data_IF_947650471741
#
_entry.id   IF_947650471741
#
_cell.length_a   1.000
_cell.length_b   1.000
_cell.length_c   1.000
_cell.angle_alpha   90.00
_cell.angle_beta   90.00
_cell.angle_gamma   90.00
#
_symmetry.space_group_name_H-M   'P 1'
#
loop_
_entity.id
_entity.type
_entity.pdbx_description
1 polymer ?
#
# COMPACT_ATOMS: atom_id res chain seq x y z
N UNK A 1 12.34 -8.10 -7.89
CA UNK A 1 12.90 -8.71 -7.03
C UNK A 1 12.01 -8.44 -5.73
N UNK A 2 12.40 -7.53 -5.32
CA UNK A 2 12.23 -5.97 -3.88
C UNK A 2 10.58 -6.95 -3.71
N UNK A 3 10.13 -6.67 -4.51
CA UNK A 3 8.50 -6.39 -3.67
C UNK A 3 8.41 -8.58 -3.57
N UNK A 4 8.82 -9.28 -4.31
CA UNK A 4 8.97 -11.06 -3.63
C UNK A 4 8.99 -11.03 -2.60
N UNK A 5 10.58 -10.29 -2.59
CA UNK A 5 11.17 -10.45 -0.99
C UNK A 5 10.12 -9.72 0.37
N UNK A 6 9.48 -8.52 -0.10
CA UNK A 6 8.32 -8.04 0.71
C UNK A 6 7.39 -8.96 1.16
N UNK A 7 7.12 -9.86 0.24
CA UNK A 7 5.46 -10.29 -0.03
C UNK A 7 5.86 -11.71 1.30
N UNK A 8 7.20 -12.49 1.12
CA UNK A 8 7.72 -13.69 1.75
C UNK A 8 8.32 -12.82 3.26
N UNK A 9 8.69 -11.95 3.34
CA UNK A 9 8.88 -11.69 4.69
C UNK A 9 7.29 -10.96 5.75
N UNK A 10 6.39 -10.61 4.87
CA UNK A 10 5.46 -10.29 5.37
C UNK A 10 4.33 -11.17 5.96
N UNK A 11 5.06 -12.09 4.98
CA UNK A 11 3.95 -14.00 4.77
C UNK A 11 4.80 -14.75 6.34
N UNK A 12 6.26 -14.02 6.76
CA UNK A 12 6.51 -15.26 8.20
C UNK A 12 5.18 -15.53 9.13
N UNK A 13 5.00 -16.34 9.64
CA UNK A 13 4.08 -16.29 11.08
C UNK A 13 3.82 -15.64 12.21
N UNK A 14 5.04 -15.33 12.22
CA UNK A 14 5.13 -13.57 13.39
C UNK A 14 4.64 -12.77 12.84
N UNK A 15 4.86 -12.19 11.67
CA UNK A 15 3.86 -11.38 11.00
C UNK A 15 2.38 -11.23 10.38
N UNK A 16 2.09 -12.41 10.27
CA UNK A 16 0.88 -12.73 9.98
C UNK A 16 -0.48 -12.22 11.08
N UNK A 17 -0.19 -12.13 12.25
CA UNK A 17 -1.02 -11.78 13.11
C UNK A 17 -0.87 -10.39 13.13
N UNK A 18 -1.99 -9.94 12.56
CA UNK A 18 -2.34 -8.54 13.23
C UNK A 18 -2.59 -8.54 13.98
N UNK A 19 -1.67 -8.00 15.34
CA UNK A 19 -1.81 -7.32 16.38
C UNK A 19 -2.44 -6.31 16.77
N UNK A 20 -3.43 -5.82 17.76
CA UNK A 20 -3.87 -4.77 17.79
C UNK A 20 -3.06 -4.04 18.61
N UNK A 21 -3.27 -2.65 18.33
CA UNK A 21 -1.86 -1.28 18.46
C UNK A 21 -1.99 -1.63 20.21
N UNK A 22 -0.72 -1.81 20.48
CA UNK A 22 0.15 -1.66 21.62
C UNK A 22 0.99 -0.49 22.13
N UNK A 23 0.94 0.87 22.75
CA UNK A 23 1.29 1.72 22.82
C UNK A 23 3.28 1.12 23.47
N UNK A 24 3.94 1.21 22.33
CA UNK A 24 5.21 1.00 23.00
C UNK A 24 5.80 1.68 24.16
N UNK A 25 6.34 0.53 25.25
CA UNK A 25 6.92 1.45 26.19
C UNK A 25 8.14 2.22 25.96
N UNK A 26 8.54 3.19 26.30
CA UNK A 26 9.52 4.08 25.95
C UNK A 26 10.98 3.15 26.15
N UNK A 27 11.18 2.18 26.60
CA UNK A 27 12.60 0.96 26.86
C UNK A 27 12.27 0.06 26.09
N UNK A 28 11.45 -0.14 24.90
CA UNK A 28 11.99 -1.24 24.05
C UNK A 28 13.04 -0.72 23.30
N UNK A 29 13.88 -1.79 23.02
CA UNK A 29 14.86 -1.75 22.31
C UNK A 29 13.83 -2.21 20.97
N UNK A 30 13.28 -1.33 19.90
CA UNK A 30 12.54 -1.76 19.12
C UNK A 30 14.07 -2.05 17.82
N UNK A 31 13.70 -3.20 17.50
CA UNK A 31 14.12 -3.68 16.23
C UNK A 31 13.98 -2.94 14.88
N UNK A 32 14.88 -2.42 14.43
CA UNK A 32 14.81 -1.69 12.96
C UNK A 32 13.40 -2.63 12.05
N UNK A 33 13.42 -4.12 12.19
CA UNK A 33 12.38 -4.98 11.71
C UNK A 33 11.25 -4.81 12.57
N UNK A 34 10.79 -3.39 13.27
CA UNK A 34 9.89 -3.68 13.76
C UNK A 34 8.95 -2.41 13.69
N UNK A 35 9.64 -1.72 12.47
CA UNK A 35 8.32 -0.44 11.56
C UNK A 35 7.27 -1.10 11.70
N UNK A 36 6.03 -0.21 11.71
CA UNK A 36 4.61 0.30 11.12
C UNK A 36 4.03 -1.54 11.64
N UNK A 37 4.54 -2.34 11.97
CA UNK A 37 3.44 -2.96 12.56
C UNK A 37 2.95 -4.08 11.30
N UNK A 38 2.38 -5.36 12.01
CA UNK A 38 1.35 -6.10 10.12
C UNK A 38 0.44 -5.32 9.27
N UNK A 39 -0.22 -4.24 9.92
CA UNK A 39 -1.12 -3.43 8.85
C UNK A 39 -0.36 -2.59 8.50
N UNK A 40 0.28 -1.70 8.64
CA UNK A 40 1.37 -0.97 7.53
C UNK A 40 1.96 -1.36 6.64
N UNK A 41 2.65 -2.41 6.96
CA UNK A 41 3.48 -3.17 6.07
C UNK A 41 2.42 -3.50 4.95
N UNK A 42 1.01 -4.07 5.23
CA UNK A 42 -0.21 -4.82 3.97
C UNK A 42 -0.30 -3.87 3.24
N UNK A 43 -0.65 -2.64 4.05
CA UNK A 43 -1.25 -1.79 3.50
C UNK A 43 -0.16 -0.78 2.38
N UNK A 44 0.91 -1.01 3.23
CA UNK A 44 2.20 -0.32 1.80
C UNK A 44 2.79 -1.39 0.46
N UNK A 45 2.36 -2.46 1.38
CA UNK A 45 2.37 -3.73 -0.42
C UNK A 45 1.32 -3.88 -0.87
N UNK A 46 -0.07 -3.44 -0.60
CA UNK A 46 -0.79 -3.26 -1.39
C UNK A 46 -0.94 -2.32 -1.94
N UNK A 47 -0.48 -0.75 -1.16
CA UNK A 47 -0.27 0.58 -2.02
C UNK A 47 0.70 0.33 -3.42
N UNK A 48 2.29 -0.42 -3.20
CA UNK A 48 3.03 -0.64 -4.68
C UNK A 48 2.04 -1.36 -5.19
N UNK A 49 1.64 -2.70 -5.17
CA UNK A 49 0.69 -3.25 -5.69
C UNK A 49 -0.12 -2.47 -6.43
N UNK A 50 -0.78 -1.38 -6.23
CA UNK A 50 -1.90 -1.08 -6.93
C UNK A 50 -1.12 0.42 -8.08
N UNK A 51 0.16 0.60 -7.36
CA UNK A 51 0.63 1.82 -8.08
C UNK A 51 1.52 1.11 -9.45
N UNK A 52 2.16 -0.75 -9.46
CA UNK A 52 2.63 -0.91 -10.62
C UNK A 52 1.57 -1.82 -11.60
N UNK A 53 0.35 -1.83 -10.74
CA UNK A 53 -1.09 -2.48 -11.80
C UNK A 53 -1.61 -1.29 -12.56
N UNK A 54 -1.93 -0.18 -11.90
CA UNK A 54 -2.76 1.25 -12.26
C UNK A 54 -1.90 1.71 -12.95
N UNK A 55 0.06 1.86 -12.74
CA UNK A 55 0.50 2.76 -13.29
C UNK A 55 0.53 4.63 -12.67
N UNK A 56 0.03 4.39 -11.83
CA UNK A 56 -0.40 5.22 -10.55
C UNK A 56 0.88 5.69 -9.71
N UNK A 57 0.73 7.44 -9.38
CA UNK A 57 2.24 7.86 -8.57
C UNK A 57 1.38 7.48 -6.92
N UNK A 58 2.36 7.34 -6.32
CA UNK A 58 2.02 6.89 -4.44
C UNK A 58 1.26 7.85 -3.90
N UNK A 59 1.23 9.23 -4.07
CA UNK A 59 -0.21 10.01 -3.70
C UNK A 59 -1.45 10.20 -4.66
N UNK A 60 -1.15 9.21 -5.58
CA UNK A 60 -2.76 8.47 -5.82
C UNK A 60 -3.20 7.69 -5.13
N UNK A 61 -2.27 6.96 -4.83
CA UNK A 61 -2.61 5.43 -4.61
C UNK A 61 -3.25 5.88 -2.97
N UNK A 62 -2.49 6.60 -2.44
CA UNK A 62 -2.77 7.02 -0.50
C UNK A 62 -4.36 7.48 -0.44
N UNK A 63 -4.34 8.03 -1.75
CA UNK A 63 -5.90 8.76 -1.81
C UNK A 63 -7.12 7.66 -2.10
N UNK A 64 -6.81 6.78 -2.24
CA UNK A 64 -7.74 5.66 -2.66
C UNK A 64 -7.93 5.56 -0.92
N UNK A 65 -9.57 5.61 -1.29
CA UNK A 65 -10.41 5.08 0.13
C UNK A 65 -11.49 3.42 -0.14
N UNK A 66 -12.06 3.19 0.71
CA UNK A 66 -12.47 1.55 0.92
C UNK A 66 -13.57 1.68 -0.08
N UNK A 67 -14.48 3.07 -0.08
CA UNK A 67 -15.32 3.17 -1.46
C UNK A 67 -15.08 3.17 -2.81
N UNK A 68 -13.77 2.93 -2.94
CA UNK A 68 -13.07 2.83 -4.18
C UNK A 68 -12.70 1.71 -4.82
N UNK A 69 -12.98 0.56 -3.79
CA UNK A 69 -12.69 -0.88 -3.63
C UNK A 69 -13.97 -1.74 -3.37
N UNK A 70 -13.82 -2.58 -5.18
CA UNK A 70 -15.47 -3.21 -4.67
C UNK A 70 -14.64 -4.65 -5.39
N UNK A 71 -15.38 -5.29 -4.14
CA UNK A 71 -14.86 -7.18 -4.33
C UNK A 71 -16.10 -7.39 -5.34
N UNK A 72 -15.63 -8.08 -6.65
CA UNK A 72 -16.23 -8.38 -7.91
C UNK A 72 -15.97 -9.82 -7.64
N UNK A 73 -15.04 -10.59 -6.88
CA UNK A 73 -15.16 -12.10 -6.54
C UNK A 73 -14.16 -12.72 -5.95
N UNK A 74 -13.52 -13.59 -5.82
CA UNK A 74 -12.86 -14.15 -4.61
C UNK A 74 -11.52 -13.30 -5.02
N UNK A 75 -11.26 -13.74 -6.57
CA UNK A 75 -9.69 -13.47 -6.93
C UNK A 75 -9.73 -12.23 -7.63
N UNK A 76 -10.87 -11.83 -8.07
CA UNK A 76 -11.52 -10.27 -8.61
C UNK A 76 -11.61 -9.04 -7.62
N UNK A 77 -10.67 -7.71 -7.76
CA UNK A 77 -10.79 -6.51 -6.76
C UNK A 77 -11.15 -5.41 -7.92
N UNK A 78 -12.14 -4.73 -8.12
CA UNK A 78 -12.65 -3.77 -9.05
C UNK A 78 -11.92 -2.03 -8.19
N UNK A 79 -11.27 -1.80 -8.76
CA UNK A 79 -10.39 -0.37 -8.21
C UNK A 79 -11.25 0.95 -8.81
N UNK A 80 -11.72 1.20 -8.59
CA UNK A 80 -12.20 2.30 -9.35
C UNK A 80 -11.40 3.85 -8.52
N UNK A 81 -11.02 4.62 -9.48
CA UNK A 81 -9.64 5.46 -9.43
C UNK A 81 -10.39 6.68 -9.47
N UNK A 82 -10.82 7.60 -8.36
CA UNK A 82 -11.54 8.62 -8.33
C UNK A 82 -10.50 10.03 -8.57
N UNK A 83 -9.30 9.87 -9.03
CA UNK A 83 -8.65 10.54 -10.05
C UNK A 83 -8.26 10.46 -11.51
N UNK A 84 -8.71 11.07 -12.12
CA UNK A 84 -8.80 10.83 -13.59
C UNK A 84 -7.08 11.00 -14.31
N UNK A 85 -6.52 10.29 -15.01
CA UNK A 85 -5.05 10.47 -15.72
C UNK A 85 -4.98 11.37 -16.39
N UNK A 86 -4.90 12.92 -16.47
CA UNK A 86 -4.49 13.91 -16.60
C UNK A 86 -3.55 13.76 -18.12
N UNK A 87 -5.07 14.38 -19.33
CA UNK A 87 -4.40 14.00 -21.01
C UNK A 87 -4.01 12.89 -21.36
N UNK A 88 -5.09 13.01 -22.60
CA UNK A 88 -4.45 11.40 -23.36
C UNK A 88 -3.49 12.87 -24.69
N UNK A 89 -3.24 14.11 -23.87
CA UNK A 89 -2.04 14.85 -24.65
C UNK A 89 -1.41 15.71 -23.76
N UNK A 90 -0.61 14.95 -23.49
CA UNK A 90 0.64 15.41 -22.14
C UNK A 90 0.95 16.97 -22.09
N UNK A 91 0.17 17.65 -20.86
CA UNK A 91 0.45 18.92 -20.84
C UNK A 91 1.46 18.55 -19.78
N UNK A 92 2.79 19.35 -20.40
CA UNK A 92 3.71 19.74 -19.84
C UNK A 92 3.28 21.28 -19.92
N UNK A 93 2.66 21.64 -18.78
CA UNK A 93 2.76 23.42 -18.19
C UNK A 93 4.46 22.85 -17.80
N UNK A 94 5.42 23.14 -18.48
CA UNK A 94 6.48 24.13 -18.00
C UNK A 94 6.03 24.81 -16.92
N UNK A 95 6.81 24.72 -15.85
CA UNK A 95 6.59 25.85 -14.69
C UNK A 95 6.62 27.25 -15.63
N UNK A 96 5.74 28.18 -14.66
CA UNK A 96 5.95 30.01 -14.93
C UNK A 96 5.72 30.40 -13.62
#
# INVERSE_FOLDING_TARGET
ETLAKLYHFNNKPKYAKVSQYAAGSRNQTKDADDWGGARARRFLTLAYAFSFLCLLRFDEVLKIQMHDIEQISDTCIKLTLPFRKTNQFGGTLAFH
#
